data_IF_580146232863
#
_entry.id   IF_580146232863
#
_cell.length_a   1.000
_cell.length_b   1.000
_cell.length_c   1.000
_cell.angle_alpha   90.00
_cell.angle_beta   90.00
_cell.angle_gamma   90.00
#
_symmetry.space_group_name_H-M   'P 1'
#
loop_
_entity.id
_entity.type
_entity.pdbx_description
1 polymer ?
#
# COMPACT_ATOMS: atom_id res chain seq x y z
N UNK A 1 4.29 -9.89 -12.35
CA UNK A 1 5.59 -9.91 -11.80
C UNK A 1 5.69 -9.16 -10.33
N UNK A 2 5.58 -8.18 -9.66
CA UNK A 2 5.47 -7.36 -8.92
C UNK A 2 4.55 -8.17 -7.83
N UNK A 3 3.34 -8.03 -8.10
CA UNK A 3 2.07 -8.57 -7.23
C UNK A 3 2.28 -10.13 -6.82
N UNK A 4 2.82 -10.97 -7.79
CA UNK A 4 3.21 -12.26 -7.39
C UNK A 4 4.30 -12.37 -6.99
N UNK A 5 5.09 -11.91 -7.09
CA UNK A 5 6.52 -11.91 -6.16
C UNK A 5 5.67 -12.20 -4.52
N UNK A 6 5.50 -10.40 -3.95
CA UNK A 6 4.33 -10.30 -2.98
C UNK A 6 3.44 -11.55 -2.42
N UNK A 7 2.66 -12.25 -3.31
CA UNK A 7 1.67 -13.32 -3.05
C UNK A 7 2.44 -14.33 -2.31
N UNK A 8 4.01 -14.71 -3.50
CA UNK A 8 4.65 -16.14 -2.81
C UNK A 8 5.29 -15.67 -1.73
N UNK A 9 5.77 -14.50 -1.78
CA UNK A 9 6.47 -14.08 0.24
C UNK A 9 5.43 -13.84 1.05
N UNK A 10 4.03 -13.39 0.74
CA UNK A 10 3.12 -14.04 1.94
C UNK A 10 2.65 -15.34 2.30
N UNK A 11 2.82 -16.15 1.18
CA UNK A 11 2.63 -17.47 1.89
C UNK A 11 3.03 -18.44 2.83
N UNK A 12 3.92 -17.88 2.99
CA UNK A 12 4.24 -18.82 3.89
C UNK A 12 4.32 -18.33 5.38
N UNK A 13 3.98 -16.81 5.32
CA UNK A 13 4.05 -16.23 6.84
C UNK A 13 2.84 -16.76 7.71
N UNK A 14 2.73 -16.37 8.96
CA UNK A 14 2.24 -16.86 10.02
C UNK A 14 0.74 -15.86 9.46
N UNK A 15 0.38 -14.79 8.80
CA UNK A 15 -0.68 -14.28 8.28
C UNK A 15 -1.37 -15.04 7.51
N UNK A 16 -0.80 -15.97 6.70
CA UNK A 16 -1.60 -16.72 5.59
C UNK A 16 -1.78 -18.12 6.39
N UNK A 17 -0.57 -18.46 7.11
CA UNK A 17 -1.07 -20.38 7.49
C UNK A 17 -1.20 -19.78 9.19
N UNK A 18 -1.62 -18.60 9.84
CA UNK A 18 -1.68 -19.02 11.27
C UNK A 18 -3.49 -18.76 11.47
N UNK A 19 -3.97 -19.18 12.53
CA UNK A 19 -5.13 -19.01 12.86
C UNK A 19 -6.23 -18.03 12.44
N UNK A 20 -5.46 -16.79 12.22
CA UNK A 20 -6.23 -15.78 11.74
C UNK A 20 -6.10 -15.06 10.32
N UNK A 21 -5.80 -16.39 9.54
CA UNK A 21 -6.00 -16.29 7.86
C UNK A 21 -7.36 -15.45 7.67
N UNK A 22 -8.12 -15.86 8.13
CA UNK A 22 -9.67 -15.64 7.91
C UNK A 22 -9.95 -13.86 7.90
N UNK A 23 -9.17 -13.50 8.66
CA UNK A 23 -9.10 -11.84 8.79
C UNK A 23 -8.44 -11.00 7.30
N UNK A 24 -7.77 -12.00 6.73
CA UNK A 24 -6.67 -10.77 5.89
C UNK A 24 -6.46 -11.44 4.18
N UNK A 25 -6.92 -12.80 3.95
CA UNK A 25 -7.40 -13.56 2.98
C UNK A 25 -8.54 -12.89 2.58
N UNK A 26 -8.59 -12.47 1.02
CA UNK A 26 -9.91 -12.16 0.30
C UNK A 26 -10.74 -13.71 -0.03
N UNK A 27 -11.82 -12.43 -1.32
CA UNK A 27 -12.68 -14.44 -1.31
C UNK A 27 -12.03 -14.81 -2.59
N UNK A 28 -10.34 -14.87 -3.22
CA UNK A 28 -9.88 -14.93 -4.04
C UNK A 28 -8.42 -15.83 -3.70
N UNK A 29 -8.18 -15.87 -2.05
CA UNK A 29 -7.35 -17.02 -1.75
C UNK A 29 -6.54 -16.00 -1.44
N UNK A 30 -5.85 -14.01 -1.67
CA UNK A 30 -4.90 -13.57 -1.65
C UNK A 30 -5.08 -12.69 -0.41
N UNK A 31 -3.98 -12.31 0.34
CA UNK A 31 -3.42 -11.33 1.15
C UNK A 31 -3.36 -9.66 0.69
N UNK A 32 -4.45 -9.10 0.42
CA UNK A 32 -4.27 -7.85 -0.04
C UNK A 32 -4.14 -7.06 0.53
N UNK A 33 -3.78 -7.03 2.52
CA UNK A 33 -4.05 -6.12 3.38
C UNK A 33 -2.63 -6.21 3.93
N UNK A 34 -1.27 -7.16 4.18
CA UNK A 34 -0.25 -7.19 4.83
C UNK A 34 0.64 -6.92 4.05
N UNK A 35 1.46 -6.64 4.18
CA UNK A 35 2.95 -6.82 3.53
C UNK A 35 3.95 -7.76 4.40
N UNK A 36 4.86 -8.56 3.31
CA UNK A 36 5.09 -9.49 3.89
C UNK A 36 6.53 -9.60 4.66
N UNK A 37 7.36 -8.44 4.83
CA UNK A 37 8.88 -8.26 5.00
C UNK A 37 8.77 -6.78 6.20
N UNK A 38 9.96 -6.45 6.63
CA UNK A 38 9.70 -5.68 7.80
C UNK A 38 9.44 -4.24 6.71
N UNK A 39 8.81 -3.04 7.37
CA UNK A 39 8.49 -1.51 7.44
C UNK A 39 9.73 -1.03 6.51
N UNK A 40 10.89 -0.87 6.87
CA UNK A 40 11.80 -0.25 6.45
C UNK A 40 11.85 -1.04 4.85
N UNK A 41 11.62 -2.20 4.64
CA UNK A 41 12.10 -2.56 2.98
C UNK A 41 10.97 -2.18 2.33
N UNK A 42 9.74 -1.61 2.69
CA UNK A 42 8.42 -1.11 2.20
C UNK A 42 9.06 0.52 1.83
N UNK A 43 9.73 1.22 2.82
CA UNK A 43 9.54 2.27 3.23
C UNK A 43 11.36 2.70 2.11
N UNK A 44 12.06 1.45 1.89
CA UNK A 44 13.37 1.80 0.74
C UNK A 44 13.03 1.63 -0.69
N UNK A 45 11.81 0.39 -0.86
CA UNK A 45 11.06 0.64 -1.91
C UNK A 45 10.56 1.88 -2.80
N UNK A 46 9.58 2.69 -1.81
CA UNK A 46 9.10 3.77 -2.14
C UNK A 46 9.33 4.97 -2.40
N UNK A 47 10.84 5.08 -1.39
CA UNK A 47 11.40 6.31 -1.15
C UNK A 47 11.56 7.58 -2.19
N UNK A 48 11.55 7.17 -3.11
CA UNK A 48 11.68 7.44 -4.27
C UNK A 48 10.44 7.89 -4.88
N UNK A 49 10.19 8.62 -5.37
CA UNK A 49 9.12 9.32 -6.20
C UNK A 49 9.38 8.77 -7.65
N UNK A 50 8.55 8.26 -8.34
CA UNK A 50 8.49 7.97 -9.77
C UNK A 50 7.50 8.52 -10.65
N UNK A 51 7.85 9.48 -11.24
CA UNK A 51 6.53 10.61 -11.83
C UNK A 51 6.14 9.68 -13.39
N UNK A 52 6.77 8.70 -13.55
CA UNK A 52 6.29 7.71 -15.04
C UNK A 52 4.65 7.04 -14.25
N UNK A 53 4.83 6.38 -12.76
CA UNK A 53 4.22 5.61 -12.38
C UNK A 53 2.95 6.35 -12.17
N UNK A 54 2.85 7.83 -12.64
CA UNK A 54 1.55 8.47 -12.07
C UNK A 54 0.84 9.72 -13.31
N UNK A 55 -0.10 9.80 -13.24
CA UNK A 55 -0.49 10.89 -14.17
C UNK A 55 -0.40 12.79 -13.42
N UNK A 56 0.57 13.60 -13.84
CA UNK A 56 0.45 14.54 -12.87
C UNK A 56 -0.44 15.36 -13.57
N UNK A 57 -0.90 16.18 -12.53
CA UNK A 57 -2.30 17.01 -12.99
C UNK A 57 -2.00 18.31 -12.10
N UNK A 58 -1.87 19.50 -12.91
CA UNK A 58 -1.55 21.31 -11.88
C UNK A 58 -2.11 21.44 -11.20
N UNK A 59 -1.62 21.72 -9.58
CA UNK A 59 -1.82 21.81 -8.55
C UNK A 59 -3.12 22.87 -8.90
N UNK A 60 -4.96 22.52 -8.01
CA UNK A 60 -5.56 23.34 -7.83
C UNK A 60 -5.25 24.17 -7.75
N UNK A 61 -5.78 25.94 -7.66
CA UNK A 61 -5.67 26.77 -7.23
C UNK A 61 -5.74 26.45 -6.20
N UNK A 62 -5.10 27.56 -5.08
CA UNK A 62 -5.38 27.44 -3.76
C UNK A 62 -6.40 27.76 -3.41
N UNK A 63 -7.94 27.52 -2.91
CA UNK A 63 -8.40 28.28 -2.16
C UNK A 63 -8.23 28.99 -0.47
N UNK A 64 -7.69 29.77 -0.30
CA UNK A 64 -7.26 30.27 0.64
C UNK A 64 -8.91 30.74 1.51
N UNK A 65 -8.80 29.87 1.81
CA UNK A 65 -10.66 29.84 2.94
C UNK A 65 -10.26 30.96 3.74
N UNK A 66 -11.51 31.84 3.28
CA UNK A 66 -11.61 33.18 3.71
C UNK A 66 -11.19 33.59 5.52
N UNK A 67 -10.51 34.47 6.06
CA UNK A 67 -10.64 34.33 7.77
C UNK A 67 -11.80 34.34 8.21
N UNK A 68 -12.04 33.59 8.95
CA UNK A 68 -13.49 33.18 9.89
C UNK A 68 -13.71 34.73 10.18
N UNK A 69 -14.58 35.66 10.40
CA UNK A 69 -14.83 36.68 10.85
C UNK A 69 -14.63 36.74 12.37
N UNK A 70 -14.15 37.66 13.25
CA UNK A 70 -13.71 37.47 14.84
C UNK A 70 -15.14 38.21 15.00
#
# INVERSE_FOLDING_TARGET
AYNEHVQARLEQTVWNTGGRASWYIDRNGRNSTIWHDFTWRAWQQTRRFDEIAYELTAPAPATIPEPLAA
#
